data_IF_872665996247
#
_entry.id   IF_872665996247
#
_cell.length_a   1.000
_cell.length_b   1.000
_cell.length_c   1.000
_cell.angle_alpha   90.00
_cell.angle_beta   90.00
_cell.angle_gamma   90.00
#
_symmetry.space_group_name_H-M   'P 1'
#
loop_
_entity.id
_entity.type
_entity.pdbx_description
1 polymer ?
#
# COMPACT_ATOMS: atom_id res chain seq x y z
N UNK A 1 5.18 13.77 -23.41
CA UNK A 1 3.86 13.63 -23.06
C UNK A 1 3.75 14.14 -21.15
N UNK A 2 3.19 14.79 -20.91
CA UNK A 2 3.10 15.33 -19.37
C UNK A 2 1.93 13.80 -18.63
N UNK A 3 2.75 13.07 -17.92
CA UNK A 3 1.50 12.55 -17.37
C UNK A 3 0.56 13.09 -16.57
N UNK A 4 -0.69 13.26 -16.87
CA UNK A 4 -1.67 14.03 -16.11
C UNK A 4 -1.84 13.45 -14.63
N UNK A 5 -0.81 13.82 -13.72
CA UNK A 5 -1.23 13.36 -12.49
C UNK A 5 -2.92 13.22 -11.80
N UNK A 6 -2.53 11.73 -11.63
CA UNK A 6 -4.40 11.27 -11.50
C UNK A 6 -4.08 11.96 -9.54
N UNK A 7 -5.36 12.03 -9.36
CA UNK A 7 -5.91 11.98 -8.13
C UNK A 7 -5.86 11.03 -7.26
N UNK A 8 -5.57 10.97 -6.15
CA UNK A 8 -5.64 9.58 -5.06
C UNK A 8 -6.75 8.88 -5.61
N UNK A 9 -8.09 10.10 -5.24
CA UNK A 9 -8.92 9.08 -5.23
C UNK A 9 -9.43 8.61 -6.66
N UNK A 10 -9.10 9.10 -7.84
CA UNK A 10 -8.89 8.84 -9.16
C UNK A 10 -8.12 7.12 -9.20
N UNK A 11 -7.14 7.10 -8.39
CA UNK A 11 -6.02 6.29 -8.74
C UNK A 11 -6.85 4.81 -7.71
N UNK A 12 -7.14 5.06 -6.54
CA UNK A 12 -7.89 4.02 -5.28
C UNK A 12 -9.52 3.89 -6.34
N UNK A 13 -10.21 4.38 -7.20
CA UNK A 13 -11.11 4.29 -8.09
C UNK A 13 -10.98 3.07 -9.43
N UNK A 14 -9.69 3.75 -9.92
CA UNK A 14 -9.39 2.64 -11.21
C UNK A 14 -9.14 1.57 -10.13
N UNK A 15 -8.45 1.51 -9.17
CA UNK A 15 -8.19 -0.01 -8.92
C UNK A 15 -8.87 -1.08 -8.79
N UNK A 16 -10.12 -0.28 -7.88
CA UNK A 16 -11.65 -0.76 -7.28
C UNK A 16 -11.97 -1.46 -8.78
N UNK A 17 -12.06 -0.51 -9.80
CA UNK A 17 -12.54 -0.82 -11.14
C UNK A 17 -11.84 -2.28 -11.74
N UNK A 18 -10.68 -2.56 -11.82
CA UNK A 18 -10.15 -3.41 -12.23
C UNK A 18 -10.17 -4.88 -11.24
N UNK A 19 -9.99 -4.66 -10.10
CA UNK A 19 -10.53 -5.43 -8.94
C UNK A 19 -11.67 -6.07 -9.55
N UNK A 20 -13.34 -5.15 -9.59
CA UNK A 20 -14.36 -5.53 -10.10
C UNK A 20 -14.59 -6.17 -11.39
N UNK A 21 -13.48 -5.56 -12.34
CA UNK A 21 -13.56 -6.62 -13.46
C UNK A 21 -12.96 -7.85 -13.63
N UNK A 22 -12.12 -8.08 -12.42
CA UNK A 22 -11.73 -9.69 -12.26
C UNK A 22 -12.41 -10.53 -11.25
N UNK A 23 -13.89 -10.13 -10.70
CA UNK A 23 -14.00 -10.57 -10.05
C UNK A 23 -13.93 -10.76 -8.33
N UNK A 24 -12.73 -10.01 -7.95
CA UNK A 24 -12.79 -9.45 -6.67
C UNK A 24 -13.78 -8.64 -5.79
N UNK A 25 -14.12 -9.07 -4.61
CA UNK A 25 -14.97 -8.21 -3.91
C UNK A 25 -14.50 -6.55 -3.23
N UNK A 26 -14.54 -5.33 -3.64
CA UNK A 26 -14.66 -4.34 -2.94
C UNK A 26 -14.95 -4.04 -1.63
N UNK A 27 -13.82 -4.07 -0.93
CA UNK A 27 -13.43 -3.47 0.94
C UNK A 27 -14.08 -2.03 0.61
N UNK A 28 -15.56 -1.69 2.09
CA UNK A 28 -15.86 -0.86 2.07
C UNK A 28 -15.22 0.20 2.44
N UNK A 29 -15.56 1.73 2.69
CA UNK A 29 -14.74 2.58 3.35
C UNK A 29 -14.73 2.67 4.43
N UNK A 30 -13.45 2.46 5.00
CA UNK A 30 -13.27 2.37 6.54
C UNK A 30 -13.69 4.09 7.38
N UNK A 31 -14.97 3.66 7.81
CA UNK A 31 -15.72 5.14 8.39
C UNK A 31 -15.09 5.10 10.22
N UNK A 32 -14.30 4.33 10.51
CA UNK A 32 -14.17 4.16 12.08
C UNK A 32 -12.85 5.61 12.06
N UNK A 33 -12.54 5.84 13.40
CA UNK A 33 -11.27 6.81 13.88
C UNK A 33 -9.98 6.28 13.35
N UNK A 34 -8.99 6.91 13.03
CA UNK A 34 -7.77 6.27 12.34
C UNK A 34 -6.98 6.07 13.98
N UNK A 35 -6.39 5.06 13.56
CA UNK A 35 -5.85 4.70 15.72
C UNK A 35 -4.69 5.68 15.70
N UNK A 36 -4.02 5.79 16.51
CA UNK A 36 -2.69 6.38 17.27
C UNK A 36 -2.45 4.81 16.92
N UNK A 37 -0.89 4.94 16.32
CA UNK A 37 -0.42 3.60 16.21
C UNK A 37 0.77 3.46 16.36
N UNK A 38 1.85 3.09 17.23
CA UNK A 38 3.74 2.77 16.95
C UNK A 38 3.74 2.04 15.59
N UNK A 39 4.27 2.19 14.57
CA UNK A 39 4.77 1.01 13.88
C UNK A 39 6.15 0.59 13.83
N UNK A 40 6.74 1.35 15.44
CA UNK A 40 7.73 0.56 15.76
C UNK A 40 9.30 1.33 14.86
N UNK A 41 10.18 0.28 15.03
CA UNK A 41 11.59 0.69 13.33
C UNK A 41 12.25 1.70 13.64
N UNK A 42 12.02 2.75 15.12
CA UNK A 42 12.13 3.94 14.58
C UNK A 42 11.43 4.88 14.22
N UNK A 43 9.97 4.92 13.82
CA UNK A 43 9.14 5.81 12.99
C UNK A 43 8.89 6.62 13.84
N UNK A 44 9.25 8.23 13.89
CA UNK A 44 8.86 9.17 14.78
C UNK A 44 7.89 10.02 13.84
N UNK A 45 7.77 9.78 12.19
CA UNK A 45 6.84 10.73 11.07
C UNK A 45 6.18 9.95 10.75
N UNK A 46 4.35 10.27 11.34
CA UNK A 46 3.44 9.51 10.72
C UNK A 46 2.51 10.16 10.18
N UNK A 47 2.38 11.74 10.60
CA UNK A 47 1.61 12.68 9.32
C UNK A 47 1.41 13.02 8.23
N UNK A 48 2.59 13.18 7.43
CA UNK A 48 2.69 12.84 5.92
C UNK A 48 2.06 11.66 5.52
N UNK A 49 2.43 10.55 6.11
CA UNK A 49 2.11 9.31 5.79
C UNK A 49 -0.04 9.13 5.57
N UNK A 50 -0.08 9.52 7.02
CA UNK A 50 -1.22 9.37 6.97
C UNK A 50 -2.39 10.17 6.17
N UNK A 51 -1.81 11.94 5.73
CA UNK A 51 -2.79 13.03 4.97
C UNK A 51 -2.95 11.99 3.94
N UNK A 52 -2.23 10.94 3.29
CA UNK A 52 -2.81 10.46 2.16
C UNK A 52 -3.63 8.55 1.98
N UNK A 53 -2.49 7.95 3.13
CA UNK A 53 -3.45 6.72 3.88
C UNK A 53 -4.35 6.94 4.14
N UNK A 54 -4.83 8.09 4.81
CA UNK A 54 -6.56 8.15 5.52
C UNK A 54 -7.47 8.33 3.75
N UNK A 55 -7.03 9.01 2.93
CA UNK A 55 -7.56 9.43 2.12
C UNK A 55 -8.19 7.95 1.28
N UNK A 56 -7.21 7.02 1.15
CA UNK A 56 -7.12 6.06 0.84
C UNK A 56 -8.52 4.92 1.32
N UNK A 57 -8.46 5.28 2.37
CA UNK A 57 -9.09 4.58 3.66
C UNK A 57 -10.80 4.62 3.26
N UNK A 58 -10.98 6.25 3.11
CA UNK A 58 -12.09 6.55 3.25
C UNK A 58 -12.61 6.33 1.79
N UNK A 59 -12.22 5.89 0.84
CA UNK A 59 -13.05 5.43 0.09
C UNK A 59 -12.76 3.98 -0.07
N UNK A 60 -11.82 2.93 -0.15
CA UNK A 60 -11.83 1.66 0.31
C UNK A 60 -11.25 1.18 1.42
N UNK A 61 -11.41 0.20 2.37
CA UNK A 61 -10.54 0.09 3.34
C UNK A 61 -9.41 -0.94 3.30
N UNK A 62 -8.69 -0.66 2.34
CA UNK A 62 -7.47 -1.06 1.52
C UNK A 62 -7.82 -1.56 0.32
N UNK A 63 -7.20 -2.65 -0.09
CA UNK A 63 -7.18 -2.61 -2.25
C UNK A 63 -6.86 -4.28 -2.50
N UNK A 64 -7.33 -5.02 -3.12
CA UNK A 64 -6.82 -5.91 -3.39
C UNK A 64 -7.12 -6.28 -5.09
N UNK A 65 -6.58 -6.85 -5.53
CA UNK A 65 -6.57 -7.33 -7.11
C UNK A 65 -5.39 -8.14 -7.37
N UNK A 66 -5.76 -9.48 -7.86
CA UNK A 66 -4.66 -10.31 -8.20
C UNK A 66 -3.43 -10.69 -7.69
N UNK A 67 -3.31 -10.44 -6.13
CA UNK A 67 -2.16 -10.18 -5.60
C UNK A 67 -1.46 -9.37 -5.72
N UNK A 68 -1.94 -8.18 -6.05
CA UNK A 68 -1.65 -6.77 -5.39
C UNK A 68 -2.50 -6.64 -4.47
N UNK A 69 -2.21 -5.48 -3.23
CA UNK A 69 -2.46 -5.69 -2.00
C UNK A 69 -1.99 -4.33 -1.39
N UNK A 70 -3.12 -3.60 -1.03
CA UNK A 70 -3.03 -2.60 0.03
C UNK A 70 -3.55 -2.60 1.18
N UNK A 71 -2.80 -2.44 2.38
CA UNK A 71 -3.41 -2.58 3.65
C UNK A 71 -4.59 -2.14 3.98
N UNK A 72 -5.84 -2.63 4.48
CA UNK A 72 -6.66 -2.01 5.45
C UNK A 72 -6.65 -1.90 6.51
N UNK A 73 -7.01 -0.91 7.85
CA UNK A 73 -7.41 -0.95 8.78
C UNK A 73 -7.74 -2.32 9.76
N UNK A 74 -8.80 -3.09 8.93
CA UNK A 74 -9.32 -3.90 9.47
C UNK A 74 -9.75 -4.92 8.01
N UNK A 75 -9.48 -6.20 8.46
CA UNK A 75 -9.72 -7.49 7.55
C UNK A 75 -11.33 -8.10 7.87
N UNK A 76 -12.03 -8.59 7.29
CA UNK A 76 -13.05 -9.34 7.65
C UNK A 76 -12.96 -10.30 7.66
N UNK A 77 -11.62 -11.01 7.53
CA UNK A 77 -11.13 -12.03 6.23
C UNK A 77 -9.75 -12.92 7.05
N UNK A 78 -9.58 -12.48 8.60
CA UNK A 78 -8.72 -12.61 9.42
C UNK A 78 -7.27 -12.62 8.36
N UNK A 79 -6.56 -11.84 7.93
CA UNK A 79 -5.69 -11.55 7.24
C UNK A 79 -5.23 -10.38 8.07
N UNK A 80 -4.17 -10.24 8.72
CA UNK A 80 -3.26 -9.09 9.32
C UNK A 80 -3.62 -7.39 8.71
N UNK A 81 -3.99 -6.75 8.99
CA UNK A 81 -4.19 -5.11 8.64
C UNK A 81 -2.63 -4.54 8.58
N UNK A 82 -3.04 -3.37 8.20
CA UNK A 82 -2.06 -2.23 8.28
C UNK A 82 -1.37 -2.44 9.05
N UNK A 83 -1.59 -2.15 10.87
CA UNK A 83 -1.39 -1.72 11.68
C UNK A 83 -1.13 -3.62 12.74
N UNK A 84 -1.67 -4.75 12.39
CA UNK A 84 -1.41 -5.64 12.90
C UNK A 84 -0.32 -6.34 12.32
N UNK A 85 -0.07 -6.26 10.94
CA UNK A 85 1.35 -6.69 10.29
C UNK A 85 2.39 -5.58 10.54
N UNK A 86 2.51 -4.66 10.81
CA UNK A 86 3.38 -3.34 10.86
C UNK A 86 3.58 -4.06 12.74
N UNK A 87 2.54 -4.40 13.45
CA UNK A 87 2.76 -4.79 14.94
C UNK A 87 4.08 -5.88 15.29
N UNK A 88 3.71 -7.03 14.12
CA UNK A 88 4.44 -8.56 13.90
C UNK A 88 5.61 -8.11 13.73
N UNK A 89 6.10 -7.62 12.95
CA UNK A 89 7.02 -6.64 12.44
C UNK A 89 8.40 -6.10 13.53
N UNK A 90 8.15 -5.78 14.47
CA UNK A 90 8.51 -5.59 15.95
C UNK A 90 8.76 -6.77 17.00
N UNK A 91 8.32 -7.95 16.39
CA UNK A 91 8.87 -9.09 17.17
C UNK A 91 10.11 -9.65 16.69
N UNK A 92 11.07 -9.58 18.00
CA UNK A 92 12.56 -10.51 17.85
C UNK A 92 12.43 -11.52 16.99
N UNK A 93 13.61 -11.30 15.51
CA UNK A 93 13.84 -12.37 14.51
C UNK A 93 13.17 -12.03 13.78
N UNK A 94 12.31 -10.77 13.20
CA UNK A 94 11.78 -10.62 12.49
C UNK A 94 12.92 -9.36 11.55
N UNK A 95 13.45 -8.50 12.82
CA UNK A 95 13.74 -7.45 12.47
C UNK A 95 14.90 -7.57 11.17
N UNK A 96 14.46 -7.39 9.79
CA UNK A 96 15.15 -6.60 8.65
C UNK A 96 15.39 -5.28 8.45
N UNK A 97 17.21 -5.29 8.55
CA UNK A 97 17.14 -3.58 8.70
C UNK A 97 16.73 -3.00 7.53
N UNK A 98 16.58 -3.68 6.10
CA UNK A 98 15.77 -3.08 4.95
C UNK A 98 14.36 -2.13 5.39
N UNK A 99 13.43 -2.78 6.39
CA UNK A 99 12.19 -2.50 6.96
C UNK A 99 12.37 -1.35 8.09
N UNK A 100 13.74 -0.72 8.01
CA UNK A 100 14.38 0.56 9.81
C UNK A 100 13.55 1.49 8.96
N UNK A 101 12.44 2.58 10.14
CA UNK A 101 11.84 3.33 9.07
C UNK A 101 11.05 3.14 8.10
N UNK A 102 10.37 2.23 7.88
CA UNK A 102 9.63 1.99 6.77
C UNK A 102 8.55 1.65 7.69
N UNK A 103 7.03 1.92 7.14
CA UNK A 103 5.94 1.70 7.05
C UNK A 103 5.66 0.66 5.93
N UNK A 104 5.35 -0.71 6.03
CA UNK A 104 4.20 -1.48 5.14
C UNK A 104 3.45 -1.42 5.03
N UNK A 105 2.71 -0.87 3.40
CA UNK A 105 1.52 -0.58 3.10
C UNK A 105 0.59 -1.57 2.46
N UNK A 106 1.32 -2.69 2.30
CA UNK A 106 0.84 -3.99 0.96
C UNK A 106 2.15 -4.86 0.42
N UNK A 107 1.65 -5.74 -0.56
CA UNK A 107 2.55 -6.21 -1.26
C UNK A 107 2.25 -6.27 -2.54
N UNK A 108 2.74 -7.32 -3.77
CA UNK A 108 2.53 -7.81 -4.98
C UNK A 108 3.23 -9.11 -5.10
N UNK A 109 2.87 -9.52 -5.81
CA UNK A 109 3.70 -11.12 -6.20
C UNK A 109 5.04 -11.13 -6.04
N UNK A 110 5.80 -9.91 -6.54
CA UNK A 110 7.28 -9.88 -6.16
C UNK A 110 7.71 -8.75 -5.27
N UNK A 111 6.64 -7.59 -4.68
CA UNK A 111 7.60 -6.62 -3.99
C UNK A 111 6.80 -6.51 -2.85
N UNK A 112 7.47 -5.93 -2.04
CA UNK A 112 6.87 -5.40 -1.01
C UNK A 112 6.74 -3.80 -0.94
N UNK A 113 5.50 -3.17 -0.65
CA UNK A 113 5.43 -2.04 -1.06
C UNK A 113 5.18 -1.31 0.63
N UNK A 114 6.00 0.02 0.19
CA UNK A 114 6.79 0.67 1.39
C UNK A 114 6.31 2.41 1.34
N UNK A 115 6.15 3.09 3.08
CA UNK A 115 6.13 4.26 3.21
C UNK A 115 7.52 4.69 4.14
N UNK A 116 8.44 4.78 3.34
CA UNK A 116 9.97 5.63 3.66
C UNK A 116 9.90 6.48 4.99
N UNK A 117 9.90 6.30 5.81
CA UNK A 117 10.03 7.86 6.72
C UNK A 117 10.85 8.53 6.80
N UNK A 118 11.88 8.27 6.48
CA UNK A 118 13.28 9.06 6.30
C UNK A 118 13.09 9.93 5.32
N UNK A 119 12.75 9.59 3.98
CA UNK A 119 12.56 10.18 2.40
C UNK A 119 11.18 11.13 2.16
N UNK A 120 10.41 10.09 3.08
CA UNK A 120 8.86 10.47 2.76
C UNK A 120 7.99 9.96 1.38
N UNK A 121 8.96 8.84 0.89
CA UNK A 121 8.67 8.19 -0.65
C UNK A 121 7.60 7.37 -0.31
N UNK A 122 7.13 6.74 -1.65
CA UNK A 122 6.20 5.39 -1.49
C UNK A 122 6.61 4.53 -2.16
N UNK A 123 7.04 3.46 -2.19
CA UNK A 123 8.44 2.58 -3.12
C UNK A 123 7.58 1.07 -2.82
N UNK A 124 8.14 0.87 -4.34
CA UNK A 124 8.19 -1.01 -4.52
C UNK A 124 9.00 -1.25 -3.89
N UNK A 125 9.93 -2.41 -3.07
CA UNK A 125 11.19 -2.83 -3.01
C UNK A 125 10.65 -4.18 -3.09
N UNK A 126 11.87 -5.39 -3.81
CA UNK A 126 11.89 -6.57 -4.51
C UNK A 126 11.40 -7.30 -2.98
N UNK A 127 10.88 -8.11 -2.79
CA UNK A 127 10.50 -9.25 -1.57
C UNK A 127 11.49 -10.33 -1.64
N UNK A 128 12.57 -10.23 -2.23
CA UNK A 128 13.98 -11.21 -1.55
C UNK A 128 15.14 -10.84 -1.92
N UNK A 129 15.21 -10.57 -0.38
CA UNK A 129 16.77 -9.94 -0.21
C UNK A 129 17.59 -8.90 -0.83
N UNK A 130 17.03 -8.27 -1.59
CA UNK A 130 18.10 -7.39 -1.80
C UNK A 130 17.01 -5.50 -1.76
N UNK A 131 18.12 -4.80 -1.38
CA UNK A 131 17.56 -3.66 -0.74
C UNK A 131 17.00 -2.68 -2.19
N UNK A 132 16.87 -2.78 -3.14
CA UNK A 132 16.77 -2.86 -4.25
C UNK A 132 15.69 -2.15 -4.33
N UNK A 133 15.05 -0.59 -4.82
CA UNK A 133 14.15 0.03 -4.86
C UNK A 133 13.90 -0.29 -6.30
N UNK A 134 12.19 -0.49 -6.74
CA UNK A 134 12.17 -0.62 -8.21
C UNK A 134 11.15 0.79 -8.43
N UNK A 135 10.26 1.19 -7.66
CA UNK A 135 9.81 2.42 -7.85
C UNK A 135 10.05 3.48 -6.38
N UNK A 136 10.18 4.51 -6.71
CA UNK A 136 10.02 5.43 -6.08
C UNK A 136 9.74 6.66 -6.15
N UNK A 137 8.64 6.74 -5.60
CA UNK A 137 7.14 7.68 -5.61
C UNK A 137 6.85 9.04 -4.62
N UNK A 138 6.83 10.24 -5.32
CA UNK A 138 6.32 11.05 -4.28
C UNK A 138 4.72 11.13 -3.95
N UNK A 139 4.21 10.19 -4.45
CA UNK A 139 3.08 10.38 -3.94
C UNK A 139 2.09 8.63 -3.45
N UNK A 140 1.42 8.77 -2.87
CA UNK A 140 0.52 7.16 -2.96
C UNK A 140 -0.23 7.07 -4.08
N UNK A 141 -0.70 7.99 -4.95
CA UNK A 141 -1.58 8.34 -6.68
C UNK A 141 -0.51 7.42 -7.27
N UNK A 142 0.96 7.75 -7.49
CA UNK A 142 1.88 7.76 -8.47
C UNK A 142 2.12 6.18 -7.99
N UNK A 143 2.93 5.62 -6.65
CA UNK A 143 2.54 4.44 -6.53
C UNK A 143 1.39 3.31 -6.84
N UNK A 144 0.21 3.58 -6.67
CA UNK A 144 -1.26 3.45 -7.12
C UNK A 144 -1.08 3.07 -8.56
N UNK A 145 -0.81 4.01 -9.49
CA UNK A 145 -0.18 4.30 -10.99
C UNK A 145 0.26 3.05 -11.33
N UNK A 146 1.42 2.76 -10.81
CA UNK A 146 2.84 2.07 -11.41
C UNK A 146 1.65 0.15 -10.58
N UNK A 147 1.03 0.07 -9.95
CA UNK A 147 0.42 -1.09 -9.94
C UNK A 147 -0.64 -1.39 -10.66
N UNK A 148 -1.41 -0.31 -11.27
CA UNK A 148 -2.43 -0.17 -12.26
C UNK A 148 -2.06 -0.37 -13.22
N UNK A 149 -0.81 -0.43 -14.11
CA UNK A 149 -0.66 -0.27 -14.98
C UNK A 149 0.59 -1.75 -14.96
N UNK A 150 0.55 -2.51 -13.82
CA UNK A 150 1.21 -3.94 -13.85
C UNK A 150 0.12 -4.73 -14.17
N UNK A 151 -0.95 -4.33 -13.33
CA UNK A 151 -2.71 -5.12 -13.38
C UNK A 151 -2.79 -5.01 -14.92
N UNK A 152 -3.12 -4.17 -15.32
CA UNK A 152 -2.93 -4.16 -17.04
C UNK A 152 -2.50 -5.00 -18.00
N UNK A 153 -1.13 -4.82 -17.77
CA UNK A 153 0.16 -5.55 -18.35
C UNK A 153 0.04 -7.12 -18.09
N UNK A 154 -0.99 -7.41 -17.25
CA UNK A 154 -1.12 -8.71 -16.55
C UNK A 154 -2.09 -9.27 -17.66
N UNK A 155 -3.40 -8.21 -17.33
CA UNK A 155 -5.01 -8.47 -17.69
C UNK A 155 -5.30 -7.26 -19.03
N UNK A 156 -4.72 -7.85 -20.22
CA UNK A 156 -5.09 -6.36 -21.15
C UNK A 156 -6.38 -6.35 -21.63
N UNK A 157 -7.41 -7.22 -21.23
CA UNK A 157 -8.62 -7.65 -21.56
C UNK A 157 -9.60 -6.25 -20.95
N UNK A 158 -9.43 -6.24 -19.45
CA UNK A 158 -9.91 -5.48 -18.79
C UNK A 158 -9.75 -4.32 -18.52
N UNK A 159 -8.22 -3.88 -18.83
CA UNK A 159 -7.39 -2.22 -19.44
C UNK A 159 -8.39 -1.34 -19.36
#
# INVERSE_FOLDING_TARGET
MRKKMSSLASAVNEFNRLGEKMGYEINPPYTGSIPSCDFGRGIVQKTAFWQQYEKLLRISNGLFADGHTFYGLTTDNNEPGLIEFNTVLNTQGFEFESMKGRIVIGENNTDTLYYDTLTGKWESCDRIGTENVWESCNTLAELLETQITMLKESHPDIA
#
